data_IF_483716148933
#
_entry.id   IF_483716148933
#
_cell.length_a   1.000
_cell.length_b   1.000
_cell.length_c   1.000
_cell.angle_alpha   90.00
_cell.angle_beta   90.00
_cell.angle_gamma   90.00
#
_symmetry.space_group_name_H-M   'P 1'
#
loop_
_entity.id
_entity.type
_entity.pdbx_description
1 polymer ?
#
# COMPACT_ATOMS: atom_id res chain seq x y z
N UNK A 1 9.38 16.80 -28.24
CA UNK A 1 9.69 15.48 -27.18
C UNK A 1 10.18 16.14 -26.15
N UNK A 2 9.79 15.57 -24.97
CA UNK A 2 9.60 16.05 -23.25
C UNK A 2 10.77 14.81 -22.99
N UNK A 3 11.93 15.25 -22.79
CA UNK A 3 12.48 14.10 -21.97
C UNK A 3 13.00 14.87 -20.34
N UNK A 4 12.23 14.49 -19.24
CA UNK A 4 12.33 14.67 -18.30
C UNK A 4 13.42 13.60 -17.29
N UNK A 5 14.42 13.82 -16.72
CA UNK A 5 15.04 13.39 -16.03
C UNK A 5 14.92 13.86 -14.49
N UNK A 6 14.79 12.98 -13.57
CA UNK A 6 14.37 12.39 -12.44
C UNK A 6 15.37 11.70 -11.61
N UNK A 7 16.15 12.57 -10.54
CA UNK A 7 16.69 11.83 -9.58
C UNK A 7 16.16 10.47 -9.25
N UNK A 8 16.79 8.93 -9.21
CA UNK A 8 15.79 7.94 -9.40
C UNK A 8 16.22 7.77 -7.68
N UNK A 9 16.60 8.51 -6.70
CA UNK A 9 17.25 7.91 -5.63
C UNK A 9 16.71 9.20 -5.08
N UNK A 10 15.79 9.27 -4.32
CA UNK A 10 15.44 9.87 -2.85
C UNK A 10 16.39 9.38 -2.18
N UNK A 11 17.14 10.01 -1.21
CA UNK A 11 17.85 9.67 -0.24
C UNK A 11 16.96 9.31 1.11
N UNK A 12 16.72 8.21 1.44
CA UNK A 12 15.56 8.07 2.71
C UNK A 12 14.55 7.12 2.74
N UNK A 13 14.21 6.00 3.60
CA UNK A 13 13.39 5.18 3.68
C UNK A 13 12.34 5.22 2.35
N UNK A 14 11.62 4.08 1.99
CA UNK A 14 10.91 3.99 0.67
C UNK A 14 9.97 3.97 1.17
N UNK A 15 9.16 5.72 0.46
CA UNK A 15 7.53 6.66 0.89
C UNK A 15 6.72 5.98 -0.29
N UNK A 16 6.74 5.45 -0.81
CA UNK A 16 5.55 4.47 -1.88
C UNK A 16 6.27 3.65 -2.45
N UNK A 17 5.06 3.03 -2.74
CA UNK A 17 5.14 1.16 -4.22
C UNK A 17 3.86 1.46 -5.04
N UNK A 18 4.34 0.90 -6.20
CA UNK A 18 3.73 0.87 -7.48
C UNK A 18 3.75 -0.38 -7.94
N UNK A 19 2.68 -0.34 -8.99
CA UNK A 19 2.10 -2.05 -9.88
C UNK A 19 3.60 -2.62 -9.92
N UNK A 20 4.53 -2.40 -11.20
CA UNK A 20 5.72 -2.90 -10.96
C UNK A 20 6.89 -3.75 -10.10
N UNK A 21 6.56 -3.17 -8.69
CA UNK A 21 7.46 -3.45 -7.51
C UNK A 21 6.28 -3.97 -6.41
N UNK A 22 5.03 -4.60 -6.61
CA UNK A 22 4.05 -5.06 -5.98
C UNK A 22 4.42 -6.57 -5.71
N UNK A 23 4.21 -7.11 -4.78
CA UNK A 23 4.44 -8.72 -4.68
C UNK A 23 2.99 -9.35 -4.46
N UNK A 24 1.75 -9.65 -5.14
CA UNK A 24 0.82 -10.25 -5.22
C UNK A 24 1.53 -11.75 -4.12
N UNK A 25 0.25 -12.16 -3.50
CA UNK A 25 0.49 -13.89 -3.03
C UNK A 25 -0.58 -14.28 -4.22
N UNK A 26 -0.84 -15.81 -3.88
CA UNK A 26 -0.97 -16.42 -4.86
C UNK A 26 -2.44 -16.39 -5.42
N UNK A 27 -3.39 -15.73 -4.46
CA UNK A 27 -4.59 -15.56 -4.35
C UNK A 27 -4.88 -14.07 -5.36
N UNK A 28 -3.59 -13.50 -5.79
CA UNK A 28 -3.71 -12.35 -6.56
C UNK A 28 -3.51 -10.87 -5.69
N UNK A 29 -3.57 -11.07 -4.39
CA UNK A 29 -3.77 -9.74 -3.45
C UNK A 29 -2.43 -9.84 -2.68
N UNK A 30 -2.54 -8.06 -2.47
CA UNK A 30 -1.06 -7.25 -2.08
C UNK A 30 -1.10 -7.00 -0.74
N UNK A 31 -0.19 -7.46 0.71
CA UNK A 31 -0.20 -6.56 1.47
C UNK A 31 1.08 -5.79 1.57
N UNK A 32 0.52 -4.38 1.83
CA UNK A 32 1.49 -3.47 2.57
C UNK A 32 1.33 -2.95 4.25
N UNK A 33 2.26 -3.02 4.55
CA UNK A 33 2.50 -3.03 5.94
C UNK A 33 3.09 -1.56 5.75
N UNK A 34 2.66 -0.05 6.38
CA UNK A 34 2.77 1.43 6.69
C UNK A 34 3.16 1.43 8.12
N UNK A 35 4.46 2.14 8.43
CA UNK A 35 5.02 1.97 9.68
C UNK A 35 6.16 3.11 10.01
N UNK A 36 6.77 3.70 10.87
CA UNK A 36 7.84 4.18 10.98
C UNK A 36 8.90 3.11 10.85
N UNK A 37 10.40 3.25 9.96
CA UNK A 37 11.21 2.90 9.87
C UNK A 37 11.68 1.74 10.97
N UNK A 38 11.79 2.59 12.44
CA UNK A 38 12.31 2.05 13.70
C UNK A 38 11.07 0.56 14.12
N UNK A 39 10.14 1.01 13.87
CA UNK A 39 8.15 0.08 14.35
C UNK A 39 8.29 -1.14 12.58
N UNK A 40 9.20 -1.18 11.56
CA UNK A 40 8.83 -1.98 10.76
C UNK A 40 8.99 -4.00 11.27
N UNK A 41 7.90 -4.22 11.57
CA UNK A 41 7.93 -6.17 11.73
C UNK A 41 8.92 -7.20 10.70
N UNK A 42 9.68 -7.67 11.23
CA UNK A 42 10.59 -8.61 10.43
C UNK A 42 9.91 -9.38 9.39
N UNK A 43 8.61 -9.48 9.28
CA UNK A 43 7.98 -10.62 8.48
C UNK A 43 7.31 -9.46 7.39
N UNK A 44 7.77 -7.87 8.04
CA UNK A 44 7.59 -7.07 6.82
C UNK A 44 8.28 -6.79 5.72
N UNK A 45 8.45 -8.04 4.84
CA UNK A 45 9.88 -8.06 3.93
C UNK A 45 9.13 -8.62 2.40
N UNK A 46 9.90 -8.28 1.50
CA UNK A 46 9.52 -9.00 0.37
C UNK A 46 9.71 -10.55 0.11
N UNK A 47 10.79 -11.29 1.02
CA UNK A 47 11.09 -12.86 0.77
C UNK A 47 9.34 -13.07 1.70
N UNK A 48 8.76 -12.69 2.30
CA UNK A 48 7.45 -13.01 3.15
C UNK A 48 6.46 -13.09 2.06
N UNK A 49 6.44 -11.90 1.12
CA UNK A 49 4.96 -11.18 -0.21
C UNK A 49 4.65 -10.31 0.47
N UNK A 50 5.50 -9.52 1.47
CA UNK A 50 4.80 -8.01 2.02
C UNK A 50 5.76 -6.96 1.39
N UNK A 51 4.93 -5.79 1.33
CA UNK A 51 5.37 -4.79 0.82
C UNK A 51 5.68 -3.76 2.42
N UNK A 52 6.66 -2.89 1.70
CA UNK A 52 6.52 -1.98 2.99
C UNK A 52 6.89 -0.74 2.41
N UNK A 53 6.15 0.41 3.49
CA UNK A 53 6.08 1.86 3.03
C UNK A 53 6.73 2.57 4.17
N UNK A 54 7.90 3.23 4.25
CA UNK A 54 7.67 4.41 5.35
C UNK A 54 6.85 5.24 5.36
N UNK A 55 5.88 5.43 6.84
CA UNK A 55 5.36 6.79 7.18
C UNK A 55 6.53 7.65 7.68
N UNK A 56 5.68 9.20 6.89
CA UNK A 56 6.85 9.92 7.42
C UNK A 56 7.12 10.69 9.01
N UNK A 57 8.34 11.01 9.16
CA UNK A 57 8.46 11.17 10.58
C UNK A 57 7.89 11.83 11.36
N UNK A 58 7.37 13.14 10.43
CA UNK A 58 6.76 14.65 10.51
C UNK A 58 5.28 14.29 10.44
N UNK A 59 4.67 12.99 10.22
CA UNK A 59 3.41 12.59 10.22
C UNK A 59 2.73 13.29 8.92
N UNK A 60 1.57 14.15 9.39
CA UNK A 60 0.60 14.61 8.38
C UNK A 60 1.19 15.78 7.60
N UNK A 61 1.87 16.45 8.48
CA UNK A 61 2.47 17.59 7.87
C UNK A 61 1.42 19.06 8.04
N UNK A 62 0.52 18.44 9.16
CA UNK A 62 -0.79 19.83 9.90
C UNK A 62 -0.62 19.32 11.39
N UNK A 63 0.64 19.24 11.74
CA UNK A 63 1.07 19.11 13.00
C UNK A 63 0.60 17.68 13.80
N UNK A 64 0.08 16.75 13.13
CA UNK A 64 0.05 15.56 14.10
C UNK A 64 0.80 14.46 13.97
N UNK A 65 1.90 14.46 14.43
CA UNK A 65 3.10 13.27 13.93
C UNK A 65 2.84 12.12 14.03
N UNK A 66 1.89 11.71 14.43
CA UNK A 66 1.61 10.19 14.76
C UNK A 66 0.39 9.84 13.68
N UNK A 67 -0.10 10.59 12.49
CA UNK A 67 -1.18 10.64 11.27
C UNK A 67 -0.23 11.09 10.17
N UNK A 68 -0.63 9.97 9.37
CA UNK A 68 -0.25 10.57 7.64
C UNK A 68 -0.80 9.73 6.80
N UNK A 69 -1.27 10.35 5.77
CA UNK A 69 -2.51 10.22 4.65
C UNK A 69 -1.55 8.91 3.97
N UNK A 70 -2.29 8.32 3.42
CA UNK A 70 -1.91 7.08 2.78
C UNK A 70 -2.95 7.09 1.26
N UNK A 71 -2.37 7.69 0.04
CA UNK A 71 -2.73 8.05 -0.94
C UNK A 71 -2.74 6.27 -2.14
N UNK A 72 -3.75 5.82 -2.22
CA UNK A 72 -4.22 4.81 -2.99
C UNK A 72 -4.40 5.12 -4.37
N UNK A 73 -3.98 4.69 -5.63
CA UNK A 73 -4.03 5.54 -6.55
C UNK A 73 -3.87 4.68 -7.75
N UNK A 74 -5.45 4.47 -8.54
CA UNK A 74 -5.20 3.35 -9.90
C UNK A 74 -5.19 4.13 -10.96
N UNK A 75 -4.44 3.71 -11.87
CA UNK A 75 -4.27 4.47 -13.10
C UNK A 75 -4.63 3.49 -14.41
N UNK A 76 -5.72 4.04 -15.03
CA UNK A 76 -5.60 3.43 -17.22
C UNK A 76 -6.36 1.75 -16.51
N UNK A 77 -6.94 1.07 -16.04
CA UNK A 77 -7.66 0.34 -15.77
C UNK A 77 -8.28 -0.48 -17.27
N UNK A 78 -7.73 -1.37 -16.97
CA UNK A 78 -7.99 -2.12 -18.77
C UNK A 78 -9.89 -1.73 -19.14
N UNK A 79 -10.11 -1.84 -20.05
CA UNK A 79 -11.13 -0.93 -20.60
C UNK A 79 -12.74 -1.75 -20.30
N UNK A 80 -12.17 -3.08 -19.96
CA UNK A 80 -13.13 -4.46 -19.52
C UNK A 80 -13.23 -4.46 -17.48
N UNK A 81 -12.25 -4.09 -17.11
CA UNK A 81 -12.01 -4.35 -16.09
C UNK A 81 -13.48 -3.09 -14.99
N UNK A 82 -14.72 -3.56 -14.89
CA UNK A 82 -15.34 -2.79 -14.05
C UNK A 82 -15.64 -2.73 -12.73
N UNK A 83 -14.20 -3.12 -11.70
CA UNK A 83 -13.99 -3.15 -10.70
C UNK A 83 -13.42 -1.98 -10.09
N UNK A 84 -13.24 -0.91 -11.40
CA UNK A 84 -11.73 0.24 -11.08
C UNK A 84 -12.65 1.21 -10.01
N UNK A 85 -12.50 1.72 -9.28
CA UNK A 85 -12.77 2.73 -8.44
C UNK A 85 -14.00 3.48 -9.00
N UNK A 86 -13.26 4.43 -10.34
CA UNK A 86 -13.85 5.14 -11.36
C UNK A 86 -15.42 4.96 -11.47
N UNK A 87 -15.97 4.01 -11.18
CA UNK A 87 -16.97 3.53 -11.79
C UNK A 87 -17.88 2.92 -10.57
N UNK A 88 -17.79 3.80 -9.15
CA UNK A 88 -18.02 4.15 -8.00
C UNK A 88 -19.16 5.51 -7.94
N UNK A 89 -20.39 5.39 -7.77
CA UNK A 89 -21.32 6.40 -7.14
C UNK A 89 -20.56 7.33 -5.90
N UNK A 90 -20.71 8.54 -6.11
CA UNK A 90 -20.33 9.08 -4.96
C UNK A 90 -21.31 9.16 -3.47
N UNK A 91 -22.10 7.95 -3.15
CA UNK A 91 -22.45 6.97 -2.38
C UNK A 91 -22.61 6.02 -2.60
N UNK A 92 -22.87 5.08 -1.46
CA UNK A 92 -23.36 3.21 -1.63
C UNK A 92 -23.32 2.49 -2.36
N UNK A 93 -21.98 2.06 -2.86
CA UNK A 93 -21.73 1.39 -3.82
C UNK A 93 -20.25 1.04 -4.06
N UNK A 94 -19.19 1.59 -3.09
CA UNK A 94 -17.97 1.46 -2.67
C UNK A 94 -17.65 0.09 -2.76
N UNK A 95 -18.68 -0.67 -1.58
CA UNK A 95 -17.99 -2.03 -1.78
C UNK A 95 -18.59 -2.97 -2.45
N UNK A 96 -19.62 -2.54 -3.65
CA UNK A 96 -20.41 -3.15 -4.25
C UNK A 96 -19.77 -3.16 -5.85
N UNK A 97 -18.90 -1.99 -5.77
CA UNK A 97 -18.24 -1.83 -7.29
C UNK A 97 -16.99 -2.69 -7.41
N UNK A 98 -15.87 -2.52 -6.56
CA UNK A 98 -14.59 -2.61 -6.62
C UNK A 98 -14.43 -4.66 -5.78
N UNK A 99 -15.94 -5.10 -5.07
CA UNK A 99 -16.07 -6.07 -4.74
C UNK A 99 -15.04 -6.90 -4.06
N UNK A 100 -14.47 -8.19 -4.33
CA UNK A 100 -13.06 -8.46 -3.80
C UNK A 100 -11.85 -7.91 -4.56
N UNK A 101 -11.90 -6.54 -5.18
CA UNK A 101 -10.56 -5.66 -5.61
C UNK A 101 -10.41 -4.54 -4.17
N UNK A 102 -11.90 -5.09 -3.47
CA UNK A 102 -11.66 -3.57 -2.45
C UNK A 102 -11.17 -3.80 -1.80
N UNK A 103 -9.65 -3.05 -1.26
CA UNK A 103 -8.76 -2.33 -0.13
C UNK A 103 -9.10 -2.62 1.26
N UNK A 104 -9.03 -3.56 1.90
CA UNK A 104 -9.43 -3.00 3.51
C UNK A 104 -7.78 -3.01 4.35
N UNK A 105 -8.20 -2.48 5.58
CA UNK A 105 -6.69 -1.95 6.41
C UNK A 105 -7.30 -2.13 7.61
N UNK A 106 -6.26 -2.72 8.06
CA UNK A 106 -6.45 -3.30 9.84
C UNK A 106 -4.98 -1.94 10.75
N UNK A 107 -5.03 -1.58 11.61
CA UNK A 107 -4.40 -0.99 12.47
C UNK A 107 -3.85 -2.33 13.63
N UNK A 108 -2.70 -2.57 13.16
CA UNK A 108 -2.24 -3.78 14.20
C UNK A 108 -0.67 -2.60 15.11
N UNK A 109 0.53 -3.43 15.89
CA UNK A 109 1.58 -3.17 16.24
C UNK A 109 2.72 -4.28 15.49
N UNK A 110 3.70 -3.91 16.32
CA UNK A 110 4.78 -4.67 15.69
C UNK A 110 4.53 -6.32 15.87
N UNK A 111 4.24 -6.47 17.28
CA UNK A 111 4.15 -7.71 17.40
C UNK A 111 2.76 -8.68 17.06
N UNK A 112 2.05 -7.70 16.75
CA UNK A 112 0.90 -8.37 16.41
C UNK A 112 0.64 -8.70 14.70
N UNK A 113 1.55 -7.95 13.87
CA UNK A 113 2.11 -8.05 12.42
C UNK A 113 3.14 -9.10 12.50
N UNK A 114 3.87 -9.61 13.25
CA UNK A 114 4.95 -10.54 13.46
C UNK A 114 4.32 -11.77 13.72
N UNK A 115 3.26 -11.95 14.59
CA UNK A 115 2.60 -13.11 14.85
C UNK A 115 1.59 -14.13 13.88
N UNK A 116 1.56 -13.37 12.67
CA UNK A 116 0.63 -13.55 11.33
C UNK A 116 1.80 -14.72 10.67
N UNK A 117 3.57 -14.69 10.59
CA UNK A 117 3.81 -15.31 10.32
C UNK A 117 4.35 -14.54 8.79
N UNK A 118 4.73 -15.25 7.65
CA UNK A 118 4.88 -14.70 6.51
C UNK A 118 3.79 -15.20 5.58
N UNK A 119 2.99 -14.04 5.17
CA UNK A 119 1.87 -14.34 4.42
C UNK A 119 1.74 -14.94 3.22
N UNK A 120 3.20 -15.03 2.64
CA UNK A 120 3.45 -16.16 1.45
C UNK A 120 3.14 -17.50 1.64
N UNK A 121 3.99 -17.95 3.05
CA UNK A 121 4.05 -19.47 3.23
C UNK A 121 2.76 -19.93 3.78
N UNK A 122 1.28 -19.32 3.84
CA UNK A 122 0.29 -19.57 4.24
C UNK A 122 -0.40 -19.83 3.53
#
# INVERSE_FOLDING_TARGET
>A
MLVETWPTKVDGPQSFVYDERLRPDREGCVTVVVSRPDDRPRNARSACGVNWIARPEKGDGAGHPDDAPLLLRNRLPAWNFRQAPRFTRPADDEADVPGHCLSTSEYTDEAGFEKTGCPRDN
#
